data_IF_225951414233
#
_entry.id   IF_225951414233
#
_cell.length_a   1.000
_cell.length_b   1.000
_cell.length_c   1.000
_cell.angle_alpha   90.00
_cell.angle_beta   90.00
_cell.angle_gamma   90.00
#
_symmetry.space_group_name_H-M   'P 1'
#
loop_
_entity.id
_entity.type
_entity.pdbx_description
1 polymer ?
#
# COMPACT_ATOMS: atom_id res chain seq x y z
N UNK A 1 4.74 20.59 -23.73
CA UNK A 1 5.31 20.28 -22.47
C UNK A 1 5.20 19.27 -22.06
N UNK A 2 6.62 18.54 -21.99
CA UNK A 2 6.68 17.11 -21.72
C UNK A 2 6.41 16.68 -19.85
N UNK A 3 5.87 15.51 -19.96
CA UNK A 3 5.92 14.98 -19.16
C UNK A 3 7.02 14.24 -17.77
N UNK A 4 7.52 14.47 -16.57
CA UNK A 4 8.20 13.78 -15.88
C UNK A 4 7.79 12.38 -15.15
N UNK A 5 8.70 11.35 -15.96
CA UNK A 5 8.52 10.21 -15.02
C UNK A 5 9.22 10.21 -14.06
N UNK A 6 8.60 9.62 -13.31
CA UNK A 6 9.77 9.41 -11.90
C UNK A 6 9.12 8.17 -11.26
N UNK A 7 10.23 7.29 -11.30
CA UNK A 7 9.90 5.76 -10.93
C UNK A 7 10.61 5.98 -9.12
N UNK A 8 10.15 5.45 -8.16
CA UNK A 8 10.34 5.58 -6.78
C UNK A 8 10.19 4.23 -6.20
N UNK A 9 11.30 3.85 -5.34
CA UNK A 9 10.90 2.74 -4.62
C UNK A 9 10.83 3.17 -3.17
N UNK A 10 10.12 2.56 -2.57
CA UNK A 10 9.16 2.77 -1.01
C UNK A 10 9.67 1.75 -0.17
N UNK A 11 9.88 1.49 0.75
CA UNK A 11 10.07 0.62 1.72
C UNK A 11 9.66 1.37 3.32
N UNK A 12 8.48 0.49 4.13
CA UNK A 12 7.77 1.10 4.96
C UNK A 12 7.56 -0.34 5.73
N UNK A 13 7.47 0.21 7.48
CA UNK A 13 7.03 -1.06 8.35
C UNK A 13 5.79 -0.33 8.86
N UNK A 14 5.08 -0.91 9.23
CA UNK A 14 3.23 -0.43 9.45
C UNK A 14 2.89 -1.60 10.53
N UNK A 15 1.97 -1.31 11.85
CA UNK A 15 1.84 -2.21 12.41
C UNK A 15 0.00 -2.84 11.59
N UNK A 16 -0.50 -3.63 12.01
CA UNK A 16 -1.51 -4.91 11.46
C UNK A 16 -2.99 -2.98 11.78
N UNK A 17 -2.87 -3.35 12.84
CA UNK A 17 -4.24 -2.26 13.43
C UNK A 17 -4.05 -0.90 12.72
N UNK A 18 -2.79 -0.22 12.40
CA UNK A 18 -2.50 0.71 11.60
C UNK A 18 -2.98 0.66 10.37
N UNK A 19 -2.12 -0.50 9.78
CA UNK A 19 -3.08 -0.88 7.99
C UNK A 19 -4.28 -0.99 8.22
N UNK A 20 -5.10 -1.80 8.99
CA UNK A 20 -6.76 -1.70 8.74
C UNK A 20 -7.13 -0.36 9.29
N UNK A 21 -6.98 0.59 10.04
CA UNK A 21 -7.16 1.91 10.36
C UNK A 21 -7.23 2.78 9.16
N UNK A 22 -6.01 2.47 8.23
CA UNK A 22 -5.33 3.41 6.97
C UNK A 22 -6.68 3.09 5.57
N UNK A 23 -6.77 1.34 5.58
CA UNK A 23 -7.86 1.06 4.56
C UNK A 23 -9.10 1.14 4.48
N UNK A 24 -9.15 1.16 5.81
CA UNK A 24 -10.67 1.71 6.46
C UNK A 24 -10.97 3.36 6.48
N UNK A 25 -9.96 4.27 6.30
CA UNK A 25 -9.72 5.85 6.39
C UNK A 25 -10.02 5.68 4.75
N UNK A 26 -9.32 5.43 3.63
CA UNK A 26 -9.11 5.54 2.04
C UNK A 26 -9.99 4.76 1.27
N UNK A 27 -11.04 3.82 2.31
CA UNK A 27 -11.89 2.96 1.77
C UNK A 27 -11.87 1.86 0.60
N UNK A 28 -10.07 1.25 0.77
CA UNK A 28 -9.69 0.43 0.09
C UNK A 28 -9.19 -0.83 0.98
N UNK A 29 -9.30 -1.60 -0.16
CA UNK A 29 -9.10 -3.44 0.25
C UNK A 29 -7.44 -3.44 0.06
N UNK A 30 -6.44 -3.03 -0.14
CA UNK A 30 -4.86 -3.37 -0.30
C UNK A 30 -4.19 -2.29 -0.79
N UNK A 31 -3.01 -2.52 0.07
CA UNK A 31 -2.11 -1.18 0.38
C UNK A 31 -1.38 -0.72 -1.02
N UNK A 32 -1.46 -1.15 -2.00
CA UNK A 32 -0.77 -0.77 -3.51
C UNK A 32 -2.39 0.60 -3.77
N UNK A 33 -3.67 0.36 -3.57
CA UNK A 33 -4.46 1.15 -3.98
C UNK A 33 -4.73 2.47 -2.91
N UNK A 34 -4.74 2.11 -1.74
CA UNK A 34 -4.19 3.10 -0.29
C UNK A 34 -3.38 3.72 -1.02
N UNK A 35 -2.01 3.25 -1.35
CA UNK A 35 -0.65 4.53 -1.66
C UNK A 35 -1.01 5.62 -2.61
N UNK A 36 -2.38 4.56 -4.01
CA UNK A 36 -2.32 5.41 -4.59
C UNK A 36 -3.52 6.64 -4.46
N UNK A 37 -4.39 6.50 -3.23
CA UNK A 37 -5.02 7.25 -2.68
C UNK A 37 -4.34 8.69 -2.05
N UNK A 38 -3.40 8.29 -1.64
CA UNK A 38 -2.14 8.88 -0.65
C UNK A 38 -1.92 10.13 -1.73
N UNK A 39 -1.16 9.68 -2.52
CA UNK A 39 -0.06 10.08 -3.46
C UNK A 39 -1.25 11.02 -4.39
N UNK A 40 -2.43 10.79 -4.46
CA UNK A 40 -3.33 11.54 -5.26
C UNK A 40 -3.63 12.73 -4.43
N UNK A 41 -4.42 12.62 -3.58
CA UNK A 41 -4.19 13.72 -2.42
C UNK A 41 -2.84 14.49 -2.25
N UNK A 42 -1.79 14.52 -2.06
CA UNK A 42 -0.97 15.01 -1.52
C UNK A 42 -0.17 15.97 -2.41
N UNK A 43 -0.23 15.05 -4.50
CA UNK A 43 0.51 16.06 -5.23
C UNK A 43 -0.50 15.72 -6.58
N UNK A 44 -0.60 16.77 -7.21
CA UNK A 44 -1.70 16.78 -8.37
C UNK A 44 -0.94 15.95 -9.65
N UNK A 45 -0.76 14.29 -9.27
CA UNK A 45 -0.26 13.96 -10.63
C UNK A 45 -1.59 13.43 -11.04
N UNK A 46 -0.50 12.89 -12.95
CA UNK A 46 -2.07 12.47 -13.74
C UNK A 46 -2.07 11.09 -13.83
N UNK A 47 -1.17 9.86 -13.31
CA UNK A 47 -0.93 9.05 -13.81
C UNK A 47 0.06 8.34 -12.25
N UNK A 48 -0.56 7.39 -11.48
CA UNK A 48 0.22 6.61 -9.91
C UNK A 48 -0.59 5.25 -10.74
N UNK A 49 0.77 4.49 -11.26
CA UNK A 49 1.19 2.65 -10.61
C UNK A 49 2.04 2.52 -9.66
N UNK A 50 1.25 2.12 -8.30
CA UNK A 50 1.49 1.43 -7.40
C UNK A 50 1.37 -0.03 -7.58
N UNK A 51 2.78 -0.69 -6.88
CA UNK A 51 1.95 -2.32 -6.83
C UNK A 51 3.27 -2.36 -5.61
N UNK A 52 2.85 -3.58 -4.54
CA UNK A 52 3.50 -4.07 -3.48
C UNK A 52 4.62 -4.97 -4.55
N UNK A 53 5.57 -4.65 -4.61
CA UNK A 53 6.63 -5.72 -4.66
C UNK A 53 6.76 -6.50 -3.69
N UNK A 54 6.71 -6.66 -2.66
CA UNK A 54 7.59 -7.47 -1.34
C UNK A 54 6.19 -7.24 -0.37
N UNK A 55 6.03 -8.12 0.29
CA UNK A 55 5.32 -8.01 1.66
C UNK A 55 3.84 -8.42 1.28
N UNK A 56 2.72 -8.00 2.47
CA UNK A 56 1.47 -8.45 2.08
C UNK A 56 0.77 -7.08 1.28
N UNK A 57 -0.50 -6.97 0.52
CA UNK A 57 -1.00 -6.32 0.21
C UNK A 57 -1.98 -6.33 0.43
N UNK A 58 -3.16 -7.00 1.16
CA UNK A 58 -4.18 -6.73 1.68
C UNK A 58 -4.19 -7.23 2.83
N UNK A 59 -5.32 -7.35 3.96
CA UNK A 59 -5.60 -8.16 5.41
C UNK A 59 -5.89 -9.59 5.33
N UNK A 60 -6.14 -10.25 4.26
CA UNK A 60 -5.98 -11.81 4.11
C UNK A 60 -4.73 -12.14 4.13
N UNK A 61 -3.74 -11.33 3.27
CA UNK A 61 -2.21 -11.69 3.37
C UNK A 61 -1.30 -11.52 4.77
N UNK A 62 -1.79 -10.46 5.51
CA UNK A 62 -1.19 -10.28 6.30
C UNK A 62 -1.63 -11.21 7.69
N UNK A 63 -3.11 -11.77 7.08
CA UNK A 63 -3.41 -13.46 8.15
C UNK A 63 -2.19 -14.23 7.74
N UNK A 64 -2.75 -14.60 6.34
CA UNK A 64 -1.66 -15.61 6.21
C UNK A 64 -0.45 -15.45 6.04
N UNK A 65 0.48 -14.76 6.41
CA UNK A 65 1.73 -14.68 6.79
C UNK A 65 1.72 -14.36 8.49
N UNK A 66 0.99 -14.11 9.18
CA UNK A 66 1.13 -14.57 10.96
C UNK A 66 0.62 -16.32 10.78
N UNK A 67 -0.40 -16.33 10.52
CA UNK A 67 -0.50 -18.20 10.35
C UNK A 67 0.75 -18.66 9.73
N UNK A 68 1.24 -18.82 9.30
CA UNK A 68 2.34 -19.42 8.81
C UNK A 68 3.60 -19.35 9.75
N UNK A 69 3.49 -17.88 9.92
CA UNK A 69 4.87 -17.75 11.32
C UNK A 69 4.31 -18.32 12.63
N UNK A 70 3.06 -18.31 12.89
CA UNK A 70 2.57 -19.08 14.24
C UNK A 70 2.76 -20.15 14.11
N UNK A 71 2.27 -20.99 12.79
CA UNK A 71 2.78 -22.24 12.84
C UNK A 71 4.15 -23.13 13.04
N UNK A 72 4.70 -21.99 12.96
CA UNK A 72 6.48 -22.24 12.77
C UNK A 72 7.00 -22.55 14.81
#
# INVERSE_FOLDING_TARGET
>A
MSDIKIKLSLEFNITESDLEDGLAEYDELSVDSMISQILYKSLAIDEADCKVVEGPNTLEEVDAQRAASSAG
#
